data_IF_016978997417
#
_entry.id   IF_016978997417
#
_cell.length_a   1.000
_cell.length_b   1.000
_cell.length_c   1.000
_cell.angle_alpha   90.00
_cell.angle_beta   90.00
_cell.angle_gamma   90.00
#
_symmetry.space_group_name_H-M   'P 1'
#
loop_
_entity.id
_entity.type
_entity.pdbx_description
1 polymer ?
#
# COMPACT_ATOMS: atom_id res chain seq x y z
N UNK A 1 -14.17 13.87 -13.90
CA UNK A 1 -14.16 12.89 -13.62
C UNK A 1 -13.43 11.78 -13.80
N UNK A 2 -12.58 11.11 -12.82
CA UNK A 2 -11.67 10.08 -12.75
C UNK A 2 -12.37 9.13 -12.25
N UNK A 3 -13.67 7.76 -13.06
CA UNK A 3 -13.82 6.97 -12.41
C UNK A 3 -13.20 5.89 -13.08
N UNK A 4 -11.93 5.61 -12.50
CA UNK A 4 -11.23 4.34 -12.95
C UNK A 4 -11.60 3.37 -11.64
N UNK A 5 -12.29 2.20 -12.20
CA UNK A 5 -12.75 1.34 -10.92
C UNK A 5 -11.02 1.09 -10.17
N UNK A 6 -11.63 1.21 -8.53
CA UNK A 6 -10.64 1.05 -7.81
C UNK A 6 -10.16 -0.93 -8.14
N UNK A 7 -9.40 -0.47 -8.97
CA UNK A 7 -8.08 -1.95 -8.85
C UNK A 7 -7.46 -1.59 -7.77
N UNK A 8 -7.84 -1.91 -6.47
CA UNK A 8 -6.65 -1.98 -5.33
C UNK A 8 -5.61 -1.95 -5.76
N UNK A 9 -4.79 -1.07 -5.35
CA UNK A 9 -3.07 -0.55 -5.64
C UNK A 9 -2.34 -2.44 -5.54
N UNK A 10 -3.27 -2.73 -4.37
CA UNK A 10 -2.77 -4.19 -3.90
C UNK A 10 -2.61 -5.38 -4.82
N UNK A 11 -3.98 -5.47 -5.76
CA UNK A 11 -3.52 -6.40 -6.93
C UNK A 11 -2.40 -6.11 -8.03
N UNK A 12 -2.00 -4.60 -7.78
CA UNK A 12 -1.12 -4.59 -8.73
C UNK A 12 0.27 -4.65 -8.56
N UNK A 13 0.24 -5.10 -6.88
CA UNK A 13 1.70 -5.57 -6.11
C UNK A 13 2.04 -6.41 -7.11
N UNK A 14 3.18 -6.67 -7.52
CA UNK A 14 4.44 -7.27 -7.95
C UNK A 14 4.38 -8.92 -6.93
N UNK A 15 4.06 -10.13 -6.82
CA UNK A 15 3.72 -10.52 -6.09
C UNK A 15 4.67 -11.15 -4.98
N UNK A 16 6.29 -10.99 -5.86
CA UNK A 16 7.11 -11.58 -4.64
C UNK A 16 7.30 -10.35 -3.64
N UNK A 17 6.78 -9.04 -3.99
CA UNK A 17 6.89 -8.19 -3.17
C UNK A 17 5.60 -7.84 -2.17
N UNK A 18 4.55 -8.49 -2.24
CA UNK A 18 3.01 -8.19 -1.80
C UNK A 18 3.75 -9.06 -0.45
N UNK A 19 4.28 -9.85 0.51
CA UNK A 19 4.63 -9.96 1.74
C UNK A 19 5.28 -8.77 2.09
N UNK A 20 6.27 -7.84 1.87
CA UNK A 20 6.95 -7.03 2.27
C UNK A 20 6.59 -5.91 2.48
N UNK A 21 5.74 -5.65 1.42
CA UNK A 21 4.70 -4.59 1.33
C UNK A 21 3.71 -4.56 2.90
N UNK A 22 3.24 -5.77 3.06
CA UNK A 22 2.62 -5.97 3.86
C UNK A 22 3.38 -6.05 5.06
N UNK A 23 4.22 -6.30 5.46
CA UNK A 23 4.67 -6.74 6.81
C UNK A 23 5.42 -4.81 7.26
N UNK A 24 5.41 -4.17 5.96
CA UNK A 24 5.98 -2.57 6.42
C UNK A 24 4.67 -1.69 6.58
N UNK A 25 3.59 -2.06 6.62
CA UNK A 25 2.50 -1.66 6.37
C UNK A 25 2.32 -1.64 7.75
N UNK A 26 1.79 -3.07 7.95
CA UNK A 26 1.51 -3.50 9.48
C UNK A 26 2.77 -2.81 10.54
N UNK A 27 4.19 -2.95 10.83
CA UNK A 27 5.17 -2.59 11.61
C UNK A 27 4.36 -0.78 11.45
N UNK A 28 4.29 0.17 11.02
CA UNK A 28 3.41 1.33 10.79
C UNK A 28 2.69 1.94 11.52
N UNK A 29 1.92 0.75 11.15
CA UNK A 29 0.25 0.97 12.27
C UNK A 29 0.46 0.24 13.26
N UNK A 30 1.00 -0.53 13.59
CA UNK A 30 1.60 -0.66 15.24
C UNK A 30 2.37 0.48 15.73
N UNK A 31 2.86 0.76 14.97
CA UNK A 31 3.90 1.79 15.89
C UNK A 31 3.26 3.74 15.46
N UNK A 32 2.35 3.73 14.73
CA UNK A 32 1.40 5.09 14.92
C UNK A 32 2.17 5.68 13.74
N UNK A 33 2.94 5.06 12.62
CA UNK A 33 4.12 6.11 11.63
C UNK A 33 3.24 5.63 10.80
N UNK A 34 4.54 6.73 9.61
CA UNK A 34 4.24 7.01 8.52
C UNK A 34 5.13 5.65 7.64
N UNK A 35 5.32 5.01 6.67
CA UNK A 35 5.72 3.95 6.27
C UNK A 35 6.73 5.31 4.73
N UNK A 36 7.74 4.80 4.32
CA UNK A 36 8.25 4.55 2.68
C UNK A 36 8.50 3.30 2.24
N UNK A 37 7.80 3.00 1.13
CA UNK A 37 8.10 1.65 0.51
C UNK A 37 8.24 1.35 -0.69
N UNK A 38 9.62 1.08 -1.02
CA UNK A 38 9.73 0.88 -2.41
C UNK A 38 9.14 -0.55 -2.71
N UNK A 39 8.46 -1.12 -4.15
CA UNK A 39 8.37 -1.81 -4.88
C UNK A 39 7.49 -2.17 -6.09
N UNK A 40 7.21 -3.24 -6.80
CA UNK A 40 7.15 -3.51 -8.08
C UNK A 40 5.46 -3.03 -8.30
N UNK A 41 5.12 -2.59 -9.26
CA UNK A 41 3.18 -2.64 -9.83
C UNK A 41 3.68 -3.42 -11.08
N UNK A 42 2.77 -4.49 -11.09
CA UNK A 42 2.38 -4.90 -12.59
C UNK A 42 1.23 -4.59 -13.34
N UNK A 43 1.50 -3.99 -14.24
CA UNK A 43 0.61 -3.28 -15.26
C UNK A 43 -0.32 -4.45 -15.82
N UNK A 44 -1.09 -4.17 -16.46
CA UNK A 44 -2.27 -4.93 -17.06
C UNK A 44 -1.31 -5.72 -18.29
N UNK A 45 -0.66 -5.27 -18.80
CA UNK A 45 0.28 -5.74 -19.84
C UNK A 45 1.31 -6.43 -19.54
N UNK A 46 1.86 -7.01 -18.89
CA UNK A 46 2.70 -7.33 -17.80
C UNK A 46 4.51 -6.70 -17.33
N UNK A 47 4.21 -5.54 -17.87
CA UNK A 47 5.26 -4.76 -17.61
C UNK A 47 5.08 -4.20 -16.41
N UNK A 48 6.37 -4.14 -15.41
CA UNK A 48 6.74 -4.05 -14.26
C UNK A 48 7.54 -2.38 -14.06
N UNK A 49 6.78 -1.72 -13.14
CA UNK A 49 7.16 0.13 -12.90
C UNK A 49 7.69 -0.54 -11.41
N UNK A 50 8.66 0.49 -10.84
CA UNK A 50 9.30 0.58 -9.28
C UNK A 50 8.33 1.61 -9.33
N UNK A 51 7.87 1.64 -7.70
CA UNK A 51 7.13 3.19 -7.20
C UNK A 51 8.14 3.11 -6.13
N UNK A 52 7.51 4.27 -5.57
CA UNK A 52 7.90 4.83 -3.83
C UNK A 52 6.95 5.42 -3.16
N UNK A 53 5.98 4.69 -2.42
CA UNK A 53 4.71 5.15 -2.08
C UNK A 53 5.23 4.89 -0.62
N UNK A 54 4.33 6.58 -0.27
CA UNK A 54 4.30 7.22 0.73
C UNK A 54 3.25 7.04 1.90
N UNK A 55 2.80 6.31 2.57
CA UNK A 55 1.14 6.25 3.30
C UNK A 55 1.82 6.33 5.16
N UNK A 56 0.32 6.17 5.63
CA UNK A 56 0.43 6.17 6.82
C UNK A 56 -0.66 5.64 7.21
N UNK A 57 -1.07 4.67 8.61
CA UNK A 57 -2.49 4.52 9.38
C UNK A 57 -3.20 5.36 9.30
N UNK A 58 -4.49 5.72 8.99
CA UNK A 58 -5.85 6.05 9.72
C UNK A 58 -6.34 5.50 10.74
N UNK A 59 -6.65 6.49 11.58
CA UNK A 59 -7.43 6.12 13.20
C UNK A 59 -8.57 6.94 13.85
N UNK A 60 -9.31 5.58 13.92
CA UNK A 60 -10.44 6.41 14.79
C UNK A 60 -9.90 7.33 16.02
N UNK A 61 -11.07 7.80 16.68
CA UNK A 61 -10.29 8.32 18.04
C UNK A 61 -10.55 7.67 19.24
N UNK A 62 -10.80 6.54 19.05
CA UNK A 62 -10.41 4.90 19.59
C UNK A 62 -9.27 4.38 19.59
N UNK A 63 -8.53 5.02 18.16
CA UNK A 63 -7.02 3.99 18.14
C UNK A 63 -6.98 3.03 17.37
N UNK A 64 -8.57 2.61 16.33
CA UNK A 64 -8.88 1.51 15.47
C UNK A 64 -8.29 2.14 14.40
N UNK A 65 -7.64 0.83 13.71
CA UNK A 65 -7.05 1.20 12.43
C UNK A 65 -8.28 1.33 11.64
N UNK A 66 -8.23 2.19 10.67
CA UNK A 66 -9.44 2.57 10.19
C UNK A 66 -9.63 2.28 8.13
N UNK A 67 -7.81 2.34 8.08
CA UNK A 67 -7.35 1.79 6.66
C UNK A 67 -6.21 2.95 6.55
N UNK A 68 -5.56 2.66 5.24
CA UNK A 68 -4.12 3.72 4.64
C UNK A 68 -4.08 4.67 3.60
N UNK A 69 -3.48 5.58 4.41
CA UNK A 69 -4.11 7.15 3.17
C UNK A 69 -2.74 6.88 2.70
#
# INVERSE_FOLDING_TARGET
MLNQPQVSLGAMIHAADAGYVWEQVQIALENQNTFTIQYRLTQANGNEIVVLDKGRGLYSESGMVLGVE
#
